data_IF_784032471263
#
_entry.id   IF_784032471263
#
_cell.length_a   1.000
_cell.length_b   1.000
_cell.length_c   1.000
_cell.angle_alpha   90.00
_cell.angle_beta   90.00
_cell.angle_gamma   90.00
#
_symmetry.space_group_name_H-M   'P 1'
#
loop_
_entity.id
_entity.type
_entity.pdbx_description
1 polymer ?
#
# COMPACT_ATOMS: atom_id res chain seq x y z
N UNK A 1 15.16 15.02 3.73
CA UNK A 1 15.33 14.90 2.46
C UNK A 1 14.44 13.50 2.21
N UNK A 2 13.27 12.95 2.64
CA UNK A 2 12.38 11.87 2.28
C UNK A 2 11.22 11.81 2.11
N UNK A 3 10.66 13.09 1.59
CA UNK A 3 9.53 13.96 1.20
C UNK A 3 9.57 13.16 -0.23
N UNK A 4 10.82 13.61 -0.91
CA UNK A 4 11.03 13.30 -2.67
C UNK A 4 10.66 11.48 -2.74
N UNK A 5 11.58 10.51 -1.93
CA UNK A 5 11.29 9.64 -2.15
C UNK A 5 9.77 8.84 -1.84
N UNK A 6 9.03 9.22 -0.70
CA UNK A 6 7.67 8.85 -0.62
C UNK A 6 6.79 9.59 -1.99
N UNK A 7 7.40 10.21 -2.13
CA UNK A 7 6.15 10.85 -3.65
C UNK A 7 6.43 10.33 -4.99
N UNK A 8 8.24 9.68 -5.07
CA UNK A 8 8.43 8.51 -5.90
C UNK A 8 7.97 7.23 -6.14
N UNK A 9 7.80 6.58 -4.49
CA UNK A 9 7.10 5.61 -4.74
C UNK A 9 5.76 5.66 -5.41
N UNK A 10 4.54 6.34 -5.43
CA UNK A 10 3.48 6.66 -5.75
C UNK A 10 3.62 6.82 -7.18
N UNK A 11 4.57 7.66 -7.80
CA UNK A 11 4.87 7.35 -9.17
C UNK A 11 5.72 6.47 -9.49
N UNK A 12 6.14 5.35 -8.75
CA UNK A 12 6.30 4.04 -9.54
C UNK A 12 4.91 2.74 -9.37
N UNK A 13 4.64 3.66 -8.69
CA UNK A 13 3.48 2.69 -8.16
C UNK A 13 2.49 2.46 -9.49
N UNK A 14 1.83 4.00 -9.54
CA UNK A 14 1.32 4.26 -10.77
C UNK A 14 1.18 3.79 -12.10
N UNK A 15 2.87 3.50 -12.04
CA UNK A 15 3.67 3.32 -13.52
C UNK A 15 3.53 2.10 -13.57
N UNK A 16 4.12 1.38 -12.63
CA UNK A 16 3.45 -0.21 -12.48
C UNK A 16 2.65 -0.66 -12.41
N UNK A 17 1.49 0.09 -11.72
CA UNK A 17 -0.04 -0.32 -12.00
C UNK A 17 -0.80 0.50 -12.19
N UNK A 18 -1.06 0.67 -13.44
CA UNK A 18 -1.85 1.80 -14.25
C UNK A 18 -3.51 2.43 -13.75
N UNK A 19 -3.66 0.78 -12.50
CA UNK A 19 -5.44 0.87 -12.23
C UNK A 19 -5.20 1.88 -11.68
N UNK A 20 -4.26 2.51 -10.97
CA UNK A 20 -4.42 3.47 -9.42
C UNK A 20 -4.41 4.54 -10.00
N UNK A 21 -4.55 4.72 -11.31
CA UNK A 21 -4.20 6.22 -12.13
C UNK A 21 -5.19 6.96 -12.26
N UNK A 22 -6.34 6.54 -11.69
CA UNK A 22 -7.99 7.72 -11.52
C UNK A 22 -7.94 7.83 -9.81
N UNK A 23 -7.32 7.01 -9.22
CA UNK A 23 -7.12 7.26 -7.57
C UNK A 23 -6.02 8.44 -7.53
N UNK A 24 -5.10 8.32 -8.11
CA UNK A 24 -4.37 8.98 -7.95
C UNK A 24 -4.34 10.75 -8.91
N UNK A 25 -4.64 10.57 -9.84
CA UNK A 25 -5.85 12.10 -10.37
C UNK A 25 -6.23 13.10 -9.31
N UNK A 26 -6.88 12.00 -8.72
CA UNK A 26 -8.66 12.27 -7.79
C UNK A 26 -7.45 12.87 -6.45
N UNK A 27 -6.75 12.35 -5.80
CA UNK A 27 -5.86 12.63 -4.72
C UNK A 27 -5.45 14.08 -4.98
N UNK A 28 -4.34 13.98 -6.35
CA UNK A 28 -3.26 15.28 -6.62
C UNK A 28 -4.65 16.51 -6.77
N UNK A 29 -5.50 16.53 -7.49
CA UNK A 29 -6.82 17.00 -7.76
C UNK A 29 -7.26 17.76 -6.75
N UNK A 30 -7.46 16.88 -5.19
CA UNK A 30 -8.18 17.08 -4.05
C UNK A 30 -7.18 17.47 -3.05
N UNK A 31 -5.61 17.13 -3.32
CA UNK A 31 -4.94 17.89 -2.13
C UNK A 31 -4.17 18.67 -2.67
N UNK A 32 -3.98 19.43 -3.95
CA UNK A 32 -3.06 20.67 -4.54
C UNK A 32 -1.92 19.75 -4.94
N UNK A 33 -1.45 18.34 -4.35
CA UNK A 33 -0.36 17.62 -4.65
C UNK A 33 -0.11 16.15 -4.39
N UNK A 34 0.47 15.17 -3.86
CA UNK A 34 0.96 14.32 -3.78
C UNK A 34 1.03 14.31 -2.30
N UNK A 35 0.12 13.66 -1.33
CA UNK A 35 0.58 13.33 0.28
C UNK A 35 0.66 11.83 0.01
N UNK A 36 1.74 10.92 0.50
CA UNK A 36 1.88 9.77 -0.05
C UNK A 36 1.23 9.02 1.29
N UNK A 37 1.30 9.37 2.80
CA UNK A 37 0.44 8.31 3.88
C UNK A 37 -1.32 8.38 2.87
N UNK A 38 -1.38 9.43 2.33
CA UNK A 38 -3.07 9.78 2.29
C UNK A 38 -3.84 9.08 1.33
N UNK A 39 -2.47 9.08 0.27
CA UNK A 39 -3.13 8.31 -0.87
C UNK A 39 -2.36 6.95 -0.70
N UNK A 40 -1.56 6.27 0.13
CA UNK A 40 -1.54 4.88 0.60
C UNK A 40 -2.60 4.67 1.41
N UNK A 41 -3.75 4.92 1.93
CA UNK A 41 -4.92 4.80 2.47
C UNK A 41 -5.98 3.81 1.43
N UNK A 42 -6.07 4.69 0.45
CA UNK A 42 -6.80 4.55 -0.54
C UNK A 42 -6.08 3.12 -1.43
N UNK A 43 -4.95 3.07 -1.80
CA UNK A 43 -4.20 1.86 -2.08
C UNK A 43 -4.69 0.70 -1.08
N UNK A 44 -5.19 0.80 0.27
CA UNK A 44 -5.18 -0.23 1.01
C UNK A 44 -6.83 -0.50 0.42
N UNK A 45 -7.05 0.05 0.87
CA UNK A 45 -8.82 0.00 0.49
C UNK A 45 -9.33 -0.30 -0.53
N UNK A 46 -8.51 -0.41 -1.86
CA UNK A 46 -8.64 -0.89 -3.37
C UNK A 46 -8.05 -2.45 -2.98
N UNK A 47 -7.26 -2.54 -2.67
CA UNK A 47 -6.45 -4.10 -2.24
C UNK A 47 -6.82 -4.99 -1.52
N UNK A 48 -7.55 -4.05 -0.58
CA UNK A 48 -8.47 -5.59 0.23
C UNK A 48 -9.74 -5.69 -0.75
N UNK A 49 -10.34 -4.85 -1.29
CA UNK A 49 -11.83 -5.11 -1.96
C UNK A 49 -11.38 -5.70 -2.96
N UNK A 50 -10.32 -5.99 -3.55
CA UNK A 50 -9.52 -6.88 -4.57
C UNK A 50 -9.18 -7.76 -4.14
N UNK A 51 -9.09 -8.51 -3.16
CA UNK A 51 -8.71 -9.77 -2.26
C UNK A 51 -9.81 -10.12 -1.58
N UNK A 52 -10.64 -9.66 -1.40
CA UNK A 52 -12.13 -9.85 -0.91
C UNK A 52 -13.27 -10.35 -2.49
N UNK A 53 -12.67 -9.95 -3.76
CA UNK A 53 -13.51 -10.05 -5.03
C UNK A 53 -14.43 -8.92 -5.16
N UNK A 54 -14.95 -7.77 -4.11
CA UNK A 54 -15.49 -6.17 -4.32
C UNK A 54 -15.27 -5.63 -5.84
N UNK A 55 -14.15 -5.94 -5.80
CA UNK A 55 -13.72 -5.06 -7.24
C UNK A 55 -13.15 -5.28 -7.97
N UNK A 56 -13.90 -6.36 -9.01
CA UNK A 56 -13.16 -7.04 -10.40
C UNK A 56 -12.48 -5.94 -11.59
N UNK A 57 -12.97 -4.66 -11.13
CA UNK A 57 -12.16 -3.61 -12.22
C UNK A 57 -10.99 -2.81 -11.30
N UNK A 58 -10.47 -2.96 -9.87
CA UNK A 58 -9.65 -2.65 -9.68
C UNK A 58 -8.24 -3.11 -9.81
N UNK A 59 -7.19 -2.66 -9.30
CA UNK A 59 -5.73 -2.87 -9.51
C UNK A 59 -5.66 -4.55 -9.05
N UNK A 60 -5.19 -5.53 -9.40
CA UNK A 60 -5.18 -6.98 -8.72
C UNK A 60 -4.03 -7.21 -7.33
N UNK A 61 -4.68 -7.22 -6.21
CA UNK A 61 -4.00 -7.04 -5.18
C UNK A 61 -2.79 -7.82 -5.00
N UNK A 62 -2.74 -8.87 -5.89
CA UNK A 62 -1.15 -9.63 -5.54
C UNK A 62 -0.19 -8.59 -6.68
N UNK A 63 -0.60 -7.90 -7.72
CA UNK A 63 0.29 -7.00 -7.77
C UNK A 63 0.97 -5.83 -7.36
N UNK A 64 -0.26 -5.52 -6.48
CA UNK A 64 0.20 -4.44 -5.21
C UNK A 64 0.87 -5.14 -4.21
N UNK A 65 1.01 -6.22 -3.80
CA UNK A 65 1.26 -6.85 -2.72
C UNK A 65 3.51 -7.08 -3.14
N UNK A 66 3.18 -7.53 -4.48
CA UNK A 66 4.02 -7.93 -5.22
C UNK A 66 5.35 -6.63 -4.96
N UNK A 67 4.65 -5.42 -5.65
CA UNK A 67 5.57 -3.96 -5.52
C UNK A 67 5.48 -3.74 -4.46
N UNK A 68 5.11 -3.56 -3.93
CA UNK A 68 5.29 -3.04 -1.82
C UNK A 68 6.66 -4.28 -1.53
N UNK A 69 6.33 -5.28 -1.75
CA UNK A 69 7.63 -6.29 -1.48
C UNK A 69 8.63 -6.09 -1.96
N UNK A 70 8.83 -5.58 -2.85
CA UNK A 70 10.02 -5.17 -3.41
C UNK A 70 10.55 -3.50 -3.69
N UNK A 71 9.70 -2.84 -3.21
CA UNK A 71 9.76 -1.44 -2.73
C UNK A 71 10.84 -1.89 -0.82
N UNK A 72 9.81 -2.85 -0.28
CA UNK A 72 10.13 -2.61 0.84
C UNK A 72 11.55 -3.80 1.04
N UNK A 73 11.99 -4.31 0.16
CA UNK A 73 13.26 -5.27 0.59
C UNK A 73 14.38 -4.06 -0.14
N UNK A 74 13.94 -3.02 -0.61
CA UNK A 74 15.37 -2.24 -0.88
C UNK A 74 16.14 -1.51 0.58
N UNK A 75 15.17 -1.87 1.44
CA UNK A 75 15.22 -1.24 2.85
C UNK A 75 15.27 0.32 2.92
N UNK A 76 14.96 1.14 2.03
CA UNK A 76 14.80 3.07 1.38
C UNK A 76 13.95 3.59 3.05
N UNK A 77 14.48 3.98 3.68
CA UNK A 77 13.57 4.76 4.81
C UNK A 77 12.76 5.50 4.80
N UNK A 78 12.57 5.86 3.94
CA UNK A 78 11.08 6.68 3.46
C UNK A 78 9.86 6.36 2.73
N UNK A 79 10.67 5.00 2.02
CA UNK A 79 10.14 3.81 1.35
C UNK A 79 8.94 3.22 2.93
N UNK A 80 10.05 2.96 3.68
CA UNK A 80 9.95 1.77 4.96
C UNK A 80 8.90 2.93 5.67
N UNK A 81 9.04 4.19 5.69
CA UNK A 81 8.11 4.42 6.79
C UNK A 81 6.83 4.98 6.17
N UNK A 82 6.38 4.90 4.64
CA UNK A 82 5.31 4.90 4.27
C UNK A 82 4.43 3.12 4.02
N UNK A 83 4.89 2.58 3.69
CA UNK A 83 4.94 1.48 3.60
C UNK A 83 4.47 0.91 5.24
N UNK A 84 4.90 0.90 6.29
CA UNK A 84 5.21 0.31 7.52
C UNK A 84 3.89 1.08 7.89
N UNK A 85 4.14 2.46 7.57
CA UNK A 85 2.88 3.35 8.48
C UNK A 85 1.38 3.57 8.17
N UNK A 86 1.53 3.46 6.53
CA UNK A 86 0.29 3.69 5.81
C UNK A 86 -0.66 2.55 5.13
N UNK A 87 0.36 1.34 4.85
CA UNK A 87 -0.01 0.08 4.18
C UNK A 87 -0.01 -0.89 5.16
N UNK A 88 0.88 -1.15 6.20
CA UNK A 88 0.81 -1.95 6.46
C UNK A 88 0.08 -1.91 8.12
N UNK A 89 0.12 -1.12 9.03
CA UNK A 89 -0.48 -0.18 9.78
C UNK A 89 -2.13 -0.18 9.31
N UNK A 90 -2.66 0.31 8.18
CA UNK A 90 -4.07 0.19 8.13
C UNK A 90 -4.64 -1.12 7.35
N UNK A 91 -3.71 -2.12 7.15
CA UNK A 91 -4.42 -3.20 7.21
C UNK A 91 -5.53 -3.80 8.05
N UNK A 92 -6.76 -4.42 7.26
CA UNK A 92 -7.57 -4.94 8.42
C UNK A 92 -7.14 -5.82 9.40
N UNK A 93 -7.31 -5.74 10.72
CA UNK A 93 -7.66 -6.48 12.44
C UNK A 93 -8.41 -7.73 12.35
N UNK A 94 -8.08 -8.23 13.33
CA UNK A 94 -8.44 -9.82 13.05
C UNK A 94 -9.41 -9.94 12.77
N UNK A 95 -10.54 -9.60 13.64
CA UNK A 95 -11.64 -9.64 13.47
C UNK A 95 -12.85 -8.77 11.52
N UNK A 96 -12.26 -7.95 11.46
CA UNK A 96 -12.40 -7.11 10.12
C UNK A 96 -12.38 -8.16 8.87
N UNK A 97 -13.44 -7.95 7.87
CA UNK A 97 -13.16 -8.35 6.46
C UNK A 97 -12.00 -8.35 6.46
N UNK A 98 -11.29 -9.21 5.32
CA UNK A 98 -9.95 -9.36 4.24
C UNK A 98 -8.88 -8.78 5.36
N UNK A 99 -8.83 -9.46 6.65
CA UNK A 99 -7.51 -9.80 7.42
C UNK A 99 -6.78 -10.85 6.89
N UNK A 100 -7.33 -12.13 6.21
CA UNK A 100 -6.65 -13.01 5.35
C UNK A 100 -5.77 -12.52 4.84
N UNK A 101 -5.59 -10.97 4.19
CA UNK A 101 -4.70 -11.10 2.93
C UNK A 101 -3.12 -10.83 3.82
N UNK A 102 -3.19 -10.26 5.22
CA UNK A 102 -1.58 -10.65 5.73
C UNK A 102 -1.45 -11.76 5.69
N UNK A 103 -1.98 -12.64 5.50
CA UNK A 103 -1.12 -13.96 5.05
C UNK A 103 -0.51 -14.16 4.01
N UNK A 104 -0.88 -13.22 3.12
CA UNK A 104 -0.43 -13.32 1.49
C UNK A 104 0.87 -12.37 1.43
N UNK A 105 1.31 -11.65 2.33
CA UNK A 105 2.28 -10.97 2.56
C UNK A 105 3.92 -11.48 2.55
N UNK A 106 4.08 -10.96 1.27
CA UNK A 106 5.96 -11.76 1.52
C UNK A 106 6.78 -11.21 2.47
N UNK A 107 8.05 -12.30 2.99
CA UNK A 107 8.82 -12.58 4.28
C UNK A 107 9.05 -10.43 4.38
N UNK A 108 9.45 -9.74 3.91
CA UNK A 108 9.98 -8.41 4.41
C UNK A 108 9.01 -7.74 4.87
N UNK A 109 7.47 -8.07 4.31
CA UNK A 109 6.71 -6.94 4.73
C UNK A 109 6.18 -7.77 5.82
N UNK A 110 5.79 -9.12 5.94
CA UNK A 110 5.52 -9.83 6.70
C UNK A 110 6.09 -9.88 8.14
N UNK A 111 7.48 -9.46 8.34
CA UNK A 111 8.25 -9.31 9.17
C UNK A 111 8.36 -8.03 9.91
N UNK A 112 8.00 -6.93 8.64
CA UNK A 112 7.73 -5.74 9.22
C UNK A 112 6.38 -5.30 9.73
N UNK A 113 5.26 -6.20 9.49
CA UNK A 113 3.97 -5.91 10.46
C UNK A 113 3.73 -6.32 11.23
N UNK A 114 4.51 -7.84 11.78
CA UNK A 114 4.89 -8.49 13.18
C UNK A 114 5.21 -7.44 14.22
N UNK A 115 6.03 -6.49 13.83
CA UNK A 115 7.18 -6.01 14.67
C UNK A 115 6.03 -3.95 15.04
N UNK A 116 5.01 -4.06 14.09
CA UNK A 116 3.99 -2.79 14.21
C UNK A 116 3.03 -3.14 14.74
N UNK A 117 2.47 -4.52 14.50
CA UNK A 117 1.46 -5.19 15.14
C UNK A 117 1.32 -6.45 15.36
N UNK A 118 1.94 -6.34 16.67
CA UNK A 118 2.18 -7.84 17.17
C UNK A 118 1.10 -9.00 17.92
N UNK A 119 -0.10 -8.50 17.57
CA UNK A 119 -1.53 -9.30 18.04
C UNK A 119 -2.18 -9.74 16.76
N UNK A 120 -1.85 -9.23 15.69
CA UNK A 120 -2.58 -8.81 14.74
C UNK A 120 -3.13 -7.68 14.04
#
# INVERSE_FOLDING_TARGET
>A
MTATVSVQLVSDLVTRIPEFRGVYETHVFHQGGVQPHVFFWDVVQDTVRSFLGEAPGAADWRRTLDFLEEQSARGVLGIDEVIVTSFLGDLPSPHEPGHAIVEQLGPVMAAKFVRIRPLG
#
